data_IF_586274694170
#
_entry.id   IF_586274694170
#
_cell.length_a   1.000
_cell.length_b   1.000
_cell.length_c   1.000
_cell.angle_alpha   90.00
_cell.angle_beta   90.00
_cell.angle_gamma   90.00
#
_symmetry.space_group_name_H-M   'P 1'
#
loop_
_entity.id
_entity.type
_entity.pdbx_description
1 polymer ?
#
# COMPACT_ATOMS: atom_id res chain seq x y z
N UNK A 1 -9.70 20.52 12.69
CA UNK A 1 -9.24 21.49 14.04
C UNK A 1 -10.04 22.08 14.21
N UNK A 2 -10.67 22.85 15.43
CA UNK A 2 -11.66 23.54 15.29
C UNK A 2 -11.10 25.43 14.99
N UNK A 3 -11.98 25.73 14.25
CA UNK A 3 -11.78 27.48 13.76
C UNK A 3 -11.46 28.32 14.55
N UNK A 4 -11.60 28.16 16.04
CA UNK A 4 -11.78 28.96 16.72
C UNK A 4 -10.25 29.55 17.74
N UNK A 5 -9.99 28.20 18.00
CA UNK A 5 -8.47 27.93 18.74
C UNK A 5 -7.75 27.01 18.48
N UNK A 6 -8.02 26.70 17.83
CA UNK A 6 -7.33 25.42 17.10
C UNK A 6 -7.05 23.97 17.77
N UNK A 7 -8.40 23.86 18.98
CA UNK A 7 -8.50 22.55 19.73
C UNK A 7 -8.76 21.15 18.57
N UNK A 8 -8.69 19.81 18.85
CA UNK A 8 -8.46 18.84 18.06
C UNK A 8 -10.24 18.38 17.94
N UNK A 9 -10.96 18.20 17.17
CA UNK A 9 -12.45 18.00 17.10
C UNK A 9 -12.46 16.61 17.68
N UNK A 10 -12.36 15.62 17.35
CA UNK A 10 -11.85 14.03 17.07
C UNK A 10 -10.43 13.50 17.81
N UNK A 11 -10.68 13.09 18.94
CA UNK A 11 -9.45 12.64 19.95
C UNK A 11 -9.55 10.62 19.98
N UNK A 12 -10.73 9.83 19.25
CA UNK A 12 -10.73 9.00 19.32
C UNK A 12 -10.59 7.85 18.05
N UNK A 13 -10.14 7.09 18.09
CA UNK A 13 -9.73 6.31 16.85
C UNK A 13 -10.77 6.05 15.43
N UNK A 14 -12.13 6.18 16.74
CA UNK A 14 -13.22 5.31 15.08
C UNK A 14 -14.41 5.89 16.24
N UNK A 15 -15.67 6.29 15.68
CA UNK A 15 -17.02 6.46 16.15
C UNK A 15 -18.09 7.42 14.89
N UNK A 16 -19.11 7.20 15.59
CA UNK A 16 -20.21 7.72 15.18
C UNK A 16 -20.46 8.69 15.44
N UNK A 17 -20.78 10.10 14.25
CA UNK A 17 -21.29 11.15 15.01
C UNK A 17 -22.73 12.25 14.29
N UNK A 18 -23.05 13.20 14.26
CA UNK A 18 -24.02 14.09 13.55
C UNK A 18 -23.38 15.13 13.23
N UNK A 19 -22.47 15.58 14.46
CA UNK A 19 -21.74 17.04 14.17
C UNK A 19 -20.36 16.69 15.11
N UNK A 20 -19.59 17.64 14.92
CA UNK A 20 -18.17 17.88 15.96
C UNK A 20 -18.29 18.86 16.95
N UNK A 21 -18.35 18.23 18.42
CA UNK A 21 -18.25 19.43 19.05
C UNK A 21 -16.94 19.66 19.96
N UNK A 22 -16.81 20.93 19.83
CA UNK A 22 -15.28 21.37 20.38
C UNK A 22 -15.16 21.07 21.65
N UNK A 23 -14.64 19.96 22.62
CA UNK A 23 -14.67 20.35 23.82
C UNK A 23 -14.05 21.58 24.61
N UNK A 24 -13.64 22.44 24.18
CA UNK A 24 -12.88 23.46 24.72
C UNK A 24 -14.33 24.64 24.68
N UNK A 25 -14.84 25.05 23.60
CA UNK A 25 -15.56 26.07 24.14
C UNK A 25 -17.33 25.54 23.42
N UNK A 26 -16.94 24.52 23.17
CA UNK A 26 -18.89 23.49 22.88
C UNK A 26 -19.21 24.09 21.26
N UNK A 27 -17.94 24.90 20.56
CA UNK A 27 -18.72 25.37 18.92
C UNK A 27 -18.65 24.03 18.47
N UNK A 28 -20.04 24.01 17.77
CA UNK A 28 -20.83 22.99 16.74
C UNK A 28 -20.70 22.95 15.21
N UNK A 29 -20.04 21.89 14.28
CA UNK A 29 -19.98 22.08 13.46
C UNK A 29 -20.45 20.75 12.60
N UNK A 30 -21.23 21.23 11.51
CA UNK A 30 -21.96 19.89 11.27
C UNK A 30 -20.80 19.27 10.11
N UNK A 31 -21.42 18.33 9.90
CA UNK A 31 -20.78 16.85 8.99
C UNK A 31 -19.96 17.31 7.54
N UNK A 32 -20.64 18.70 6.88
CA UNK A 32 -20.20 19.20 6.12
C UNK A 32 -19.23 20.81 6.61
N UNK A 33 -19.02 20.69 7.36
CA UNK A 33 -17.78 21.38 7.91
C UNK A 33 -18.68 22.79 8.05
N UNK A 34 -19.64 22.91 8.16
CA UNK A 34 -20.09 24.57 8.55
C UNK A 34 -20.30 24.60 10.34
N UNK A 35 -19.93 25.32 10.64
CA UNK A 35 -20.23 26.06 12.44
C UNK A 35 -21.36 26.53 11.87
N UNK A 36 -22.57 25.78 12.85
CA UNK A 36 -23.56 25.89 13.25
C UNK A 36 -24.32 26.14 14.29
N UNK A 37 -23.40 26.20 15.56
CA UNK A 37 -23.91 26.88 16.86
C UNK A 37 -22.57 26.89 17.68
N UNK A 38 -22.98 28.27 18.33
CA UNK A 38 -21.79 28.94 19.96
C UNK A 38 -22.28 29.23 20.55
N UNK A 39 -21.95 29.00 22.04
CA UNK A 39 -22.80 29.81 22.95
C UNK A 39 -22.44 30.85 22.89
N UNK A 40 -23.67 32.13 23.83
CA UNK A 40 -23.50 33.04 23.92
C UNK A 40 -23.50 33.82 22.47
N UNK A 41 -24.14 33.35 21.47
CA UNK A 41 -23.75 34.05 19.82
C UNK A 41 -23.78 35.63 20.08
N UNK A 42 -25.03 36.28 20.94
CA UNK A 42 -25.16 37.53 21.10
C UNK A 42 -24.51 38.36 21.31
N UNK A 43 -23.08 37.56 22.05
CA UNK A 43 -22.17 38.63 22.88
C UNK A 43 -21.25 38.89 21.71
N UNK A 44 -21.19 38.23 20.47
CA UNK A 44 -20.30 38.53 19.67
C UNK A 44 -20.08 40.10 18.89
N UNK A 45 -19.53 41.00 19.24
CA UNK A 45 -20.06 42.14 18.99
C UNK A 45 -19.48 42.47 17.48
N UNK A 46 -18.94 41.33 16.21
CA UNK A 46 -18.87 41.50 14.98
C UNK A 46 -19.93 40.44 14.51
N UNK A 47 -20.99 40.03 15.02
CA UNK A 47 -21.97 39.67 14.70
C UNK A 47 -21.83 37.78 14.67
N UNK A 48 -22.47 37.01 14.21
CA UNK A 48 -22.53 35.45 14.69
C UNK A 48 -21.17 35.05 14.22
N UNK A 49 -20.24 33.81 14.74
CA UNK A 49 -19.34 33.20 13.50
C UNK A 49 -19.75 31.98 12.78
N UNK A 50 -20.83 31.70 13.06
CA UNK A 50 -21.59 30.65 12.58
C UNK A 50 -21.65 31.17 10.71
N UNK A 51 -21.52 30.31 9.95
CA UNK A 51 -21.41 30.62 8.55
C UNK A 51 -20.07 31.02 8.09
N UNK A 52 -19.48 31.50 8.71
CA UNK A 52 -18.08 32.06 8.59
C UNK A 52 -16.72 31.41 9.05
N UNK A 53 -17.16 31.22 10.17
CA UNK A 53 -15.78 30.37 11.15
C UNK A 53 -16.03 28.45 10.55
N UNK A 54 -16.17 28.40 9.51
CA UNK A 54 -15.96 27.37 9.19
C UNK A 54 -15.06 26.09 9.24
N UNK A 55 -14.95 24.79 9.15
CA UNK A 55 -13.56 24.01 8.89
C UNK A 55 -13.08 24.89 7.42
N UNK A 56 -12.02 24.13 7.43
CA UNK A 56 -11.09 24.53 6.53
C UNK A 56 -11.53 22.86 5.69
N UNK A 57 -11.90 23.53 4.28
CA UNK A 57 -11.80 21.98 3.32
C UNK A 57 -10.76 21.79 2.68
N UNK A 58 -10.15 20.50 3.06
CA UNK A 58 -8.73 19.97 2.59
C UNK A 58 -9.09 18.94 1.11
N UNK A 59 -8.32 19.54 0.33
CA UNK A 59 -8.51 18.33 -0.64
C UNK A 59 -8.49 16.96 -0.71
N UNK A 60 -9.28 15.81 -0.92
CA UNK A 60 -9.12 14.64 -0.22
C UNK A 60 -9.40 13.55 -1.34
N UNK A 61 -9.04 12.76 -2.02
CA UNK A 61 -9.77 11.68 -3.02
C UNK A 61 -9.17 10.43 -2.01
N UNK A 62 -10.00 9.30 -2.61
CA UNK A 62 -10.10 7.92 -2.28
C UNK A 62 -9.37 7.04 -3.41
N UNK A 63 -8.89 6.17 -3.34
CA UNK A 63 -8.34 5.23 -4.21
C UNK A 63 -8.36 3.71 -3.82
N UNK A 64 -9.17 2.84 -3.84
CA UNK A 64 -8.50 1.31 -3.45
C UNK A 64 -8.53 1.36 -1.61
N UNK A 65 -9.50 2.24 -1.22
CA UNK A 65 -9.39 2.13 0.07
C UNK A 65 -8.60 3.09 0.80
N UNK A 66 -7.53 3.90 0.42
CA UNK A 66 -7.14 4.51 0.87
C UNK A 66 -7.25 5.71 0.88
N UNK A 67 -7.15 7.02 2.06
CA UNK A 67 -7.56 8.27 1.98
C UNK A 67 -6.37 9.17 1.51
N UNK A 68 -6.53 9.95 0.60
CA UNK A 68 -5.17 10.98 0.10
C UNK A 68 -5.59 12.16 0.32
N UNK A 69 -5.36 13.30 0.63
CA UNK A 69 -5.02 14.44 1.22
C UNK A 69 -4.04 14.85 0.53
N UNK A 70 -4.28 16.76 0.60
CA UNK A 70 -3.23 17.40 0.09
C UNK A 70 -3.31 18.83 0.53
N UNK A 71 -2.80 19.67 1.70
CA UNK A 71 -3.30 21.01 1.72
C UNK A 71 -2.59 21.96 0.30
N UNK A 72 -2.10 21.93 -0.50
CA UNK A 72 -2.29 22.66 -1.70
C UNK A 72 -3.56 22.45 -2.10
N UNK A 73 -4.68 23.64 -2.52
CA UNK A 73 -5.82 23.61 -3.10
C UNK A 73 -5.37 23.52 -4.69
N UNK A 74 -4.19 24.18 -5.26
CA UNK A 74 -3.60 23.76 -7.01
C UNK A 74 -3.41 22.80 -6.81
N UNK A 75 -2.97 21.77 -6.02
CA UNK A 75 -2.22 20.12 -6.70
C UNK A 75 -2.97 19.27 -7.54
N UNK A 76 -2.36 18.95 -8.53
CA UNK A 76 -2.52 17.68 -9.19
C UNK A 76 -3.92 16.87 -8.81
N UNK A 77 -4.89 16.45 -9.40
CA UNK A 77 -6.11 15.08 -8.83
C UNK A 77 -4.72 13.75 -8.45
N UNK A 78 -5.42 13.32 -7.84
CA UNK A 78 -4.43 12.04 -7.45
C UNK A 78 -4.16 11.06 -8.55
N UNK A 79 -4.82 11.28 -9.18
CA UNK A 79 -4.78 10.21 -10.25
C UNK A 79 -3.38 10.57 -11.37
N UNK A 80 -3.40 11.84 -11.43
CA UNK A 80 -1.91 12.46 -12.29
C UNK A 80 -1.20 12.44 -11.51
N UNK A 81 -1.26 12.52 -10.26
CA UNK A 81 -0.08 12.29 -8.89
C UNK A 81 0.64 10.60 -8.94
N UNK A 82 -0.23 9.58 -8.93
CA UNK A 82 -0.21 8.41 -8.76
C UNK A 82 0.37 7.47 -10.09
N UNK A 83 0.08 8.61 -11.53
CA UNK A 83 0.62 7.52 -12.82
C UNK A 83 1.40 7.44 -12.65
N UNK A 84 2.54 6.37 -13.18
CA UNK A 84 1.84 4.92 -13.98
C UNK A 84 0.93 4.33 -12.41
N UNK A 85 1.43 4.15 -11.55
CA UNK A 85 1.04 3.47 -10.39
C UNK A 85 -0.12 2.99 -10.34
N UNK A 86 -1.34 3.61 -10.31
CA UNK A 86 -2.90 3.39 -10.61
C UNK A 86 -2.81 1.88 -11.52
N UNK A 87 -2.17 2.82 -12.64
CA UNK A 87 -2.69 1.36 -13.78
C UNK A 87 -1.87 0.46 -13.43
N UNK A 88 -0.50 0.19 -12.79
CA UNK A 88 -0.06 -1.33 -12.64
C UNK A 88 -0.46 -2.13 -11.02
N UNK A 89 -1.50 -1.33 -10.80
CA UNK A 89 -2.12 -1.98 -9.37
C UNK A 89 -4.37 -2.09 -9.67
N UNK A 90 -4.18 -1.32 -11.00
CA UNK A 90 -5.56 -1.93 -11.11
C UNK A 90 -6.08 -3.59 -11.06
N UNK A 91 -5.42 -4.46 -11.45
CA UNK A 91 -6.16 -5.31 -11.55
C UNK A 91 -6.10 -6.09 -10.03
N UNK A 92 -5.26 -5.29 -9.27
CA UNK A 92 -5.58 -6.08 -7.83
C UNK A 92 -6.53 -5.42 -7.17
N UNK A 93 -7.46 -6.41 -6.15
CA UNK A 93 -8.50 -6.09 -5.62
C UNK A 93 -8.28 -5.55 -4.30
N UNK A 94 -7.22 -4.64 -3.97
CA UNK A 94 -7.01 -3.75 -3.00
C UNK A 94 -7.99 -3.46 -2.05
N UNK A 95 -8.78 -2.94 -2.67
CA UNK A 95 -10.20 -2.07 -1.56
C UNK A 95 -11.20 -3.59 -0.98
N UNK A 96 -10.66 -4.43 -1.38
CA UNK A 96 -11.73 -5.62 -0.96
C UNK A 96 -10.45 -6.76 0.05
N UNK A 97 -9.06 -6.15 0.43
CA UNK A 97 -8.41 -6.48 1.20
C UNK A 97 -8.43 -6.04 2.60
N UNK A 98 -7.84 -6.90 3.77
CA UNK A 98 -8.33 -6.70 4.96
C UNK A 98 -6.76 -6.34 5.81
N UNK A 99 -6.40 -5.81 6.17
CA UNK A 99 -5.57 -5.45 7.26
C UNK A 99 -5.29 -6.17 7.81
N UNK A 100 -4.86 -7.40 8.41
CA UNK A 100 -3.95 -8.62 8.86
C UNK A 100 -3.36 -8.23 10.01
N UNK A 101 -2.26 -7.22 9.76
CA UNK A 101 -0.82 -6.85 10.63
C UNK A 101 -1.01 -5.35 10.77
N UNK A 102 -0.21 -4.89 11.89
CA UNK A 102 0.14 -3.83 12.31
C UNK A 102 0.99 -3.33 12.52
N UNK A 103 1.91 -3.08 12.37
CA UNK A 103 3.58 -2.85 12.83
C UNK A 103 3.98 -1.32 12.47
N UNK A 104 4.27 -0.62 13.82
CA UNK A 104 5.21 0.52 13.91
C UNK A 104 6.49 0.53 14.20
N UNK A 105 7.39 0.34 13.70
CA UNK A 105 8.83 1.03 13.93
C UNK A 105 9.42 2.18 14.41
N UNK A 106 10.04 2.24 15.09
CA UNK A 106 10.94 3.95 15.24
C UNK A 106 12.46 3.75 15.19
N UNK A 107 12.99 4.52 14.77
CA UNK A 107 14.34 5.07 14.82
C UNK A 107 15.19 5.89 14.15
N UNK A 108 16.27 6.42 14.74
CA UNK A 108 16.81 7.09 14.16
C UNK A 108 17.13 7.46 12.69
N UNK A 109 17.06 7.43 11.76
CA UNK A 109 17.50 6.98 10.76
C UNK A 109 16.95 7.57 9.83
N UNK A 110 16.85 8.34 8.39
CA UNK A 110 16.41 9.35 7.17
C UNK A 110 15.25 8.16 6.77
N UNK A 111 13.68 8.85 6.26
CA UNK A 111 13.05 7.54 5.74
C UNK A 111 13.49 7.32 4.18
N UNK A 112 14.23 8.35 3.90
CA UNK A 112 15.00 8.05 2.50
C UNK A 112 15.93 6.48 2.26
N UNK A 113 16.59 6.22 3.50
CA UNK A 113 17.63 5.23 3.14
C UNK A 113 16.63 3.73 3.65
N UNK A 114 15.38 3.62 3.61
CA UNK A 114 14.54 2.55 3.75
C UNK A 114 13.78 2.88 2.12
N UNK A 115 13.47 3.94 1.37
CA UNK A 115 13.29 3.83 0.56
C UNK A 115 14.65 3.03 -0.34
N UNK A 116 15.65 4.09 -0.72
CA UNK A 116 16.31 3.22 -1.16
C UNK A 116 16.98 1.77 -1.42
N UNK A 117 16.82 1.44 -0.22
CA UNK A 117 16.98 0.02 0.36
C UNK A 117 15.76 -0.75 -0.33
N UNK A 118 14.83 -0.34 -0.46
CA UNK A 118 13.30 -1.17 -1.64
C UNK A 118 13.50 -0.85 -3.14
N UNK A 119 14.46 0.02 -3.17
CA UNK A 119 14.75 0.76 -4.92
C UNK A 119 16.20 -0.18 -5.41
N UNK A 120 16.65 -1.26 -4.85
CA UNK A 120 17.89 -2.20 -4.86
C UNK A 120 17.43 -3.51 -4.35
N UNK A 121 18.33 -4.76 -4.95
CA UNK A 121 17.68 -6.28 -4.41
C UNK A 121 19.86 -6.30 -4.48
N UNK A 122 20.35 -5.51 -4.30
CA UNK A 122 22.03 -5.97 -3.93
C UNK A 122 22.09 -6.50 -2.28
N UNK A 123 21.22 -6.25 -1.68
CA UNK A 123 21.60 -6.52 0.05
C UNK A 123 20.99 -7.80 0.21
N UNK A 124 19.97 -8.17 -0.93
CA UNK A 124 19.36 -9.56 -0.47
C UNK A 124 20.00 -10.78 -0.20
N UNK A 125 21.07 -11.17 -1.27
CA UNK A 125 21.97 -12.18 -0.63
C UNK A 125 22.26 -12.12 0.60
N UNK A 126 22.71 -11.38 1.57
CA UNK A 126 23.43 -10.97 2.60
C UNK A 126 22.31 -10.75 3.77
N UNK A 127 21.37 -10.02 3.44
CA UNK A 127 20.65 -9.44 4.56
C UNK A 127 19.29 -10.10 4.56
N UNK A 128 18.69 -10.65 3.56
CA UNK A 128 17.98 -12.09 3.33
C UNK A 128 18.07 -13.54 2.30
N UNK A 129 19.47 -13.94 2.90
CA UNK A 129 19.39 -15.15 2.35
C UNK A 129 18.76 -16.24 1.94
N UNK A 130 17.24 -16.65 2.86
CA UNK A 130 16.42 -17.05 2.53
C UNK A 130 16.12 -17.10 1.42
N UNK A 131 15.83 -15.81 0.48
CA UNK A 131 15.00 -15.03 -0.30
C UNK A 131 15.71 -15.43 -1.72
N UNK A 132 16.89 -16.13 -1.85
CA UNK A 132 17.79 -16.82 -3.41
C UNK A 132 17.20 -18.18 -3.50
N UNK A 133 16.41 -18.41 -2.39
CA UNK A 133 15.83 -19.82 -3.10
C UNK A 133 14.56 -19.64 -3.65
N UNK A 134 14.08 -18.53 -3.52
CA UNK A 134 12.89 -18.63 -3.85
C UNK A 134 12.50 -17.24 -4.99
N UNK A 135 13.54 -16.35 -4.75
CA UNK A 135 13.59 -15.61 -6.07
C UNK A 135 14.78 -14.87 -6.41
N UNK A 136 15.44 -15.00 -7.97
CA UNK A 136 16.25 -14.30 -8.32
C UNK A 136 16.16 -12.75 -7.91
N UNK A 137 17.32 -12.60 -7.16
CA UNK A 137 17.45 -11.15 -6.70
C UNK A 137 18.87 -10.43 -8.01
N UNK A 138 19.22 -10.91 -8.97
CA UNK A 138 20.39 -10.43 -9.78
C UNK A 138 19.49 -8.90 -10.66
N UNK A 139 20.37 -8.09 -10.34
CA UNK A 139 19.90 -6.90 -10.70
C UNK A 139 19.08 -7.11 -12.53
N UNK A 140 19.65 -7.55 -13.38
CA UNK A 140 19.82 -8.37 -14.75
C UNK A 140 18.35 -8.92 -14.67
N UNK A 141 17.88 -9.63 -13.83
CA UNK A 141 16.11 -10.33 -13.53
C UNK A 141 15.24 -9.42 -12.85
N UNK A 142 15.61 -8.50 -12.11
CA UNK A 142 15.30 -7.62 -11.17
C UNK A 142 14.29 -6.35 -12.39
N UNK A 143 13.47 -5.76 -12.93
CA UNK A 143 13.09 -4.50 -12.97
C UNK A 143 12.68 -3.58 -11.80
N UNK A 144 13.51 -2.56 -12.41
CA UNK A 144 13.11 -0.71 -11.85
C UNK A 144 12.58 -0.34 -12.51
N UNK A 145 11.69 0.33 -11.90
CA UNK A 145 10.97 1.59 -13.04
C UNK A 145 11.16 3.18 -11.85
N UNK A 146 11.60 3.78 -12.49
CA UNK A 146 11.46 4.89 -11.71
C UNK A 146 10.71 6.02 -12.64
N UNK A 147 9.73 6.80 -11.88
CA UNK A 147 8.79 7.27 -12.77
C UNK A 147 9.31 9.04 -12.32
N UNK A 148 8.66 10.26 -13.54
CA UNK A 148 9.02 11.40 -13.72
C UNK A 148 8.19 12.10 -12.30
N UNK A 149 7.08 11.20 -11.37
CA UNK A 149 6.46 11.70 -10.46
C UNK A 149 7.47 11.41 -9.03
N UNK A 150 8.93 10.86 -9.29
CA UNK A 150 9.46 10.32 -7.87
C UNK A 150 9.03 9.00 -7.28
N UNK A 151 7.67 8.69 -7.99
CA UNK A 151 7.59 7.10 -7.33
C UNK A 151 8.51 6.05 -8.05
N UNK A 152 8.25 5.01 -7.49
CA UNK A 152 9.19 3.62 -7.83
C UNK A 152 8.57 2.61 -7.96
N UNK A 153 8.78 1.70 -8.68
CA UNK A 153 8.36 -0.17 -9.06
C UNK A 153 9.41 -0.49 -9.07
N UNK A 154 9.88 -1.97 -8.21
CA UNK A 154 10.98 -2.92 -8.51
C UNK A 154 10.05 -4.14 -8.43
N UNK A 155 10.36 -5.05 -9.76
CA UNK A 155 9.31 -6.18 -9.97
C UNK A 155 10.81 -7.20 -9.75
N UNK A 156 10.79 -8.31 -8.70
CA UNK A 156 11.54 -9.35 -8.73
C UNK A 156 10.45 -10.74 -9.27
N UNK A 157 11.34 -11.40 -9.69
CA UNK A 157 10.54 -12.49 -10.27
C UNK A 157 11.09 -13.82 -9.50
N UNK A 158 9.61 -14.09 -8.76
CA UNK A 158 9.68 -15.54 -8.01
C UNK A 158 9.35 -16.88 -8.89
N UNK A 159 9.59 -17.57 -7.51
CA UNK A 159 9.74 -19.10 -7.95
C UNK A 159 10.95 -19.26 -9.31
N UNK A 160 11.99 -18.72 -9.01
CA UNK A 160 13.19 -18.39 -9.69
C UNK A 160 13.86 -18.18 -8.89
N UNK A 161 14.85 -19.71 -8.32
CA UNK A 161 15.66 -19.85 -7.35
C UNK A 161 17.05 -19.15 -7.95
N UNK A 162 17.52 -18.47 -7.13
CA UNK A 162 19.09 -17.60 -7.67
C UNK A 162 20.15 -18.28 -8.09
N UNK A 163 21.14 -17.86 -9.10
CA UNK A 163 21.86 -18.49 -9.65
C UNK A 163 22.95 -19.55 -9.13
N UNK A 164 23.23 -18.07 -7.60
CA UNK A 164 23.96 -18.81 -6.68
C UNK A 164 23.65 -20.27 -5.69
N UNK A 165 22.41 -20.64 -5.89
CA UNK A 165 21.80 -21.58 -5.06
C UNK A 165 21.50 -22.48 -5.96
N UNK A 166 21.31 -22.34 -6.82
CA UNK A 166 20.69 -23.56 -8.15
C UNK A 166 21.04 -24.84 -7.75
N UNK A 167 22.29 -25.73 -7.14
CA UNK A 167 23.02 -26.65 -7.04
C UNK A 167 22.27 -26.93 -5.60
N UNK A 168 21.62 -26.04 -4.81
CA UNK A 168 21.28 -26.55 -3.45
C UNK A 168 19.69 -26.78 -3.81
N UNK A 169 19.70 -27.66 -4.32
CA UNK A 169 18.21 -28.04 -4.83
C UNK A 169 17.05 -28.84 -3.67
N UNK A 170 17.54 -29.12 -2.70
CA UNK A 170 17.01 -29.50 -1.43
C UNK A 170 16.22 -28.40 -0.47
N UNK A 171 17.16 -27.42 -0.67
CA UNK A 171 16.67 -26.16 -0.22
C UNK A 171 15.65 -25.39 -0.78
N UNK A 172 16.01 -25.28 -2.11
CA UNK A 172 14.95 -24.84 -2.88
C UNK A 172 13.53 -25.40 -3.05
N UNK A 173 13.70 -26.50 -2.65
CA UNK A 173 12.35 -27.21 -2.96
C UNK A 173 11.62 -27.02 -1.54
N UNK A 174 12.28 -27.24 -0.25
CA UNK A 174 12.05 -27.15 1.31
C UNK A 174 10.99 -25.73 0.65
N UNK A 175 12.18 -24.47 0.33
CA UNK A 175 11.62 -23.24 0.87
C UNK A 175 10.10 -23.08 -0.36
N UNK A 176 10.22 -23.56 -1.01
CA UNK A 176 9.04 -23.35 -2.50
C UNK A 176 7.40 -24.57 -1.95
N UNK A 177 7.81 -25.39 -1.41
CA UNK A 177 6.75 -26.46 -0.96
C UNK A 177 5.64 -25.86 -0.91
N UNK A 178 5.78 -25.04 0.15
CA UNK A 178 4.39 -24.72 1.44
C UNK A 178 3.27 -23.55 0.37
N UNK A 179 4.79 -22.91 -0.87
CA UNK A 179 3.94 -21.89 -1.69
C UNK A 179 3.00 -22.64 -2.81
N UNK A 180 3.84 -23.61 -3.59
CA UNK A 180 3.28 -24.83 -4.67
C UNK A 180 1.97 -25.76 -3.85
N UNK A 181 2.31 -25.98 -3.14
CA UNK A 181 1.33 -27.71 -2.14
C UNK A 181 -0.27 -26.40 -1.80
N UNK A 182 -0.06 -25.63 -2.13
CA UNK A 182 -1.58 -24.75 -1.85
C UNK A 182 -2.55 -24.96 -3.46
N UNK A 183 -1.44 -24.62 -3.98
CA UNK A 183 -1.93 -24.87 -5.37
C UNK A 183 -1.73 -26.19 -6.46
N UNK A 184 -2.03 -27.36 -4.70
CA UNK A 184 -2.30 -28.70 -5.15
C UNK A 184 -0.63 -29.62 -6.59
N UNK A 185 -0.12 -28.91 -6.23
CA UNK A 185 1.60 -29.12 -7.52
C UNK A 185 2.41 -29.75 -5.62
N UNK A 186 3.04 -30.75 -6.41
CA UNK A 186 4.24 -31.73 -5.62
C UNK A 186 5.68 -31.02 -5.70
N UNK A 187 6.26 -30.14 -4.54
CA UNK A 187 7.75 -29.89 -5.30
C UNK A 187 8.45 -30.98 -5.19
N UNK A 188 8.58 -31.78 -4.77
CA UNK A 188 9.33 -33.23 -5.49
C UNK A 188 9.34 -33.62 -6.49
N UNK A 189 8.35 -32.96 -7.10
CA UNK A 189 7.88 -33.82 -8.68
C UNK A 189 9.33 -32.44 -9.65
N UNK A 190 9.31 -31.41 -8.92
CA UNK A 190 10.50 -30.59 -9.78
C UNK A 190 11.79 -30.66 -9.59
N UNK A 191 12.61 -31.80 -8.74
CA UNK A 191 13.82 -32.41 -8.91
C UNK A 191 14.76 -32.12 -10.17
N UNK A 192 16.06 -31.42 -10.45
CA UNK A 192 16.06 -32.01 -11.79
C UNK A 192 15.68 -30.94 -12.69
N UNK A 193 14.56 -29.87 -12.41
CA UNK A 193 13.94 -29.30 -13.38
C UNK A 193 13.16 -27.50 -12.50
N UNK A 194 13.84 -27.30 -11.81
CA UNK A 194 13.47 -26.11 -11.00
C UNK A 194 12.52 -25.24 -11.60
N UNK A 195 13.18 -24.81 -12.69
CA UNK A 195 13.25 -23.37 -13.43
C UNK A 195 12.08 -23.96 -14.25
N UNK A 196 11.07 -25.27 -14.21
CA UNK A 196 9.57 -25.15 -14.61
C UNK A 196 8.73 -24.55 -13.87
N UNK A 197 9.17 -24.30 -12.37
CA UNK A 197 8.16 -24.36 -11.57
C UNK A 197 7.72 -23.25 -11.60
N UNK A 198 7.55 -21.80 -12.06
CA UNK A 198 7.28 -20.22 -12.59
C UNK A 198 6.08 -21.05 -13.61
N UNK A 199 6.72 -21.54 -14.73
CA UNK A 199 5.14 -21.48 -15.85
C UNK A 199 4.60 -22.29 -14.99
N UNK A 200 4.89 -23.43 -14.81
CA UNK A 200 4.11 -24.53 -14.19
C UNK A 200 2.91 -24.30 -12.87
N UNK A 201 3.31 -23.69 -12.00
CA UNK A 201 2.81 -22.56 -10.98
C UNK A 201 1.77 -21.46 -11.73
N UNK A 202 2.35 -20.49 -12.71
CA UNK A 202 1.29 -19.64 -13.28
C UNK A 202 0.20 -20.17 -14.23
N UNK A 203 0.06 -21.68 -14.83
CA UNK A 203 -0.78 -22.87 -15.47
C UNK A 203 -1.61 -22.57 -14.24
N UNK A 204 -0.82 -23.69 -12.81
CA UNK A 204 -2.05 -23.95 -12.30
C UNK A 204 -3.04 -23.23 -11.41
N UNK A 205 -2.27 -21.85 -11.53
CA UNK A 205 -3.01 -20.69 -10.83
C UNK A 205 -4.21 -20.77 -11.68
N UNK A 206 -4.23 -20.18 -12.78
CA UNK A 206 -5.14 -19.65 -13.62
C UNK A 206 -5.93 -21.10 -13.82
N UNK A 207 -5.53 -22.07 -13.54
CA UNK A 207 -6.58 -23.47 -13.44
C UNK A 207 -7.92 -23.50 -12.00
N UNK A 208 -7.01 -23.21 -11.00
CA UNK A 208 -7.46 -23.52 -9.47
C UNK A 208 -8.15 -22.11 -9.63
N UNK A 209 -7.81 -20.75 -9.84
CA UNK A 209 -8.50 -19.56 -9.61
C UNK A 209 -9.89 -19.70 -8.89
N UNK A 210 -10.74 -19.88 -9.47
CA UNK A 210 -12.45 -19.83 -9.59
C UNK A 210 -12.26 -20.93 -8.03
N UNK A 211 -11.88 -22.32 -8.16
CA UNK A 211 -11.63 -23.38 -6.96
C UNK A 211 -11.51 -22.80 -5.59
N UNK A 212 -10.31 -21.92 -5.71
CA UNK A 212 -9.71 -21.39 -4.57
C UNK A 212 -10.48 -20.20 -3.88
N UNK A 213 -11.30 -19.51 -4.73
CA UNK A 213 -11.85 -18.07 -4.53
C UNK A 213 -11.20 -17.49 -4.94
N UNK A 214 -10.39 -17.02 -6.07
CA UNK A 214 -9.63 -16.16 -6.65
C UNK A 214 -10.05 -15.71 -8.34
N UNK A 215 -9.47 -14.73 -8.62
CA UNK A 215 -10.09 -14.30 -10.09
C UNK A 215 -8.94 -13.32 -10.75
N UNK A 216 -8.54 -14.29 -11.37
CA UNK A 216 -6.80 -14.44 -12.03
C UNK A 216 -7.10 -13.59 -13.59
N UNK A 217 -8.09 -13.94 -13.90
CA UNK A 217 -8.53 -13.49 -15.63
C UNK A 217 -8.12 -12.29 -15.63
N UNK A 218 -8.10 -10.67 -14.84
CA UNK A 218 -7.36 -9.96 -15.70
C UNK A 218 -5.25 -9.75 -15.56
N UNK A 219 -5.23 -10.78 -14.49
CA UNK A 219 -3.79 -10.67 -13.84
C UNK A 219 -3.03 -10.84 -15.11
N UNK A 220 -1.62 -10.55 -15.57
CA UNK A 220 -0.62 -11.03 -16.36
C UNK A 220 0.07 -12.37 -15.66
N UNK A 221 0.89 -13.02 -15.95
CA UNK A 221 1.71 -14.09 -15.54
C UNK A 221 2.69 -13.23 -14.18
N UNK A 222 3.17 -12.69 -14.57
CA UNK A 222 3.81 -11.98 -13.79
C UNK A 222 3.86 -11.69 -12.21
N UNK A 223 1.94 -11.15 -12.35
CA UNK A 223 1.85 -10.64 -11.43
C UNK A 223 1.07 -12.19 -10.54
N UNK A 224 1.28 -13.25 -11.27
CA UNK A 224 1.08 -14.48 -10.29
C UNK A 224 2.43 -14.88 -9.67
N UNK A 225 3.09 -14.38 -10.14
CA UNK A 225 4.41 -15.23 -9.20
C UNK A 225 5.62 -14.12 -9.02
N UNK A 226 5.54 -13.03 -9.39
CA UNK A 226 6.46 -11.45 -8.71
C UNK A 226 6.22 -11.12 -7.68
N UNK A 227 7.37 -10.46 -6.96
CA UNK A 227 6.90 -9.63 -5.81
C UNK A 227 6.91 -8.43 -6.49
N UNK A 228 5.96 -7.60 -6.63
CA UNK A 228 5.72 -5.89 -6.96
C UNK A 228 6.30 -5.61 -5.60
N UNK A 229 7.03 -4.76 -5.20
CA UNK A 229 6.91 -3.47 -4.59
C UNK A 229 7.05 -2.28 -5.36
N UNK A 230 6.46 -1.51 -4.50
CA UNK A 230 5.89 0.00 -4.82
C UNK A 230 6.37 0.86 -3.90
N UNK A 231 6.41 2.23 -4.41
CA UNK A 231 7.33 3.48 -3.33
C UNK A 231 6.39 4.45 -4.08
N UNK A 232 5.88 5.39 -2.80
CA UNK A 232 5.16 6.32 -3.45
C UNK A 232 6.28 7.58 -2.50
N UNK A 233 6.07 8.56 -3.28
CA UNK A 233 6.52 9.45 -3.07
C UNK A 233 6.11 10.36 -2.17
N UNK A 234 6.17 11.47 -1.11
CA UNK A 234 5.69 11.94 -0.56
C UNK A 234 3.92 12.02 -0.18
N UNK A 235 3.94 10.89 0.44
CA UNK A 235 2.27 10.66 0.77
C UNK A 235 2.25 9.88 1.92
N UNK A 236 1.43 11.30 2.88
CA UNK A 236 1.27 10.49 4.28
C UNK A 236 0.18 9.91 4.26
N UNK A 237 0.04 8.61 4.46
CA UNK A 237 -1.13 7.58 4.62
C UNK A 237 -1.59 8.05 5.83
N UNK A 238 -3.18 8.33 6.05
CA UNK A 238 -4.00 8.06 7.33
C UNK A 238 -5.09 7.35 6.84
N UNK A 239 -4.79 6.02 7.51
CA UNK A 239 -5.67 5.07 7.75
C UNK A 239 -7.23 5.08 8.76
#
# INVERSE_FOLDING_TARGET
VCQHRGNQLVQIDEGNLESFSCAYHAWKFGLDGKLNWVPDEEDFSQGSPCGKRNLIEIKSEVWQGFIFFNLDDNSKSLRDYLSPIMEHLEDYPISDMIRTHWVTVEGDWNWKCVQDNFNESYHTPYVHPALKYYAEEKYHACQFDMYESMHSRMLMPGFIPSESVINEEDKVIEMIAPHIEYWDMNAEDYRGRLLDIREDLQKQKRKLDKEKGYDFSKFKDTQLTDTITIQFFQICLSV
#
